data_IF_999107082889
#
_entry.id   IF_999107082889
#
_cell.length_a   1.000
_cell.length_b   1.000
_cell.length_c   1.000
_cell.angle_alpha   90.00
_cell.angle_beta   90.00
_cell.angle_gamma   90.00
#
_symmetry.space_group_name_H-M   'P 1'
#
loop_
_entity.id
_entity.type
_entity.pdbx_description
1 polymer ?
#
# COMPACT_ATOMS: atom_id res chain seq x y z
N UNK A 1 -7.31 2.82 18.26
CA UNK A 1 -8.07 1.60 17.84
C UNK A 1 -7.09 -0.03 17.89
N UNK A 2 -7.80 -0.87 17.97
CA UNK A 2 -7.64 -2.48 17.91
C UNK A 2 -7.18 -2.53 16.05
N UNK A 3 -5.59 -2.84 16.12
CA UNK A 3 -5.79 -4.19 14.93
C UNK A 3 -6.73 -4.49 13.65
N UNK A 4 -6.83 -4.69 12.54
CA UNK A 4 -8.15 -5.20 11.98
C UNK A 4 -7.16 -6.19 11.29
N UNK A 5 -8.26 -7.72 11.29
CA UNK A 5 -7.26 -8.66 10.25
C UNK A 5 -8.50 -9.01 9.39
N UNK A 6 -8.08 -8.96 7.70
CA UNK A 6 -8.85 -8.89 6.58
C UNK A 6 -7.84 -10.74 6.27
N UNK A 7 -8.72 -11.95 5.60
CA UNK A 7 -8.48 -13.41 5.39
C UNK A 7 -8.38 -12.70 4.03
N UNK A 8 -7.54 -13.33 2.65
CA UNK A 8 -7.30 -13.46 1.08
C UNK A 8 -6.92 -14.52 1.02
N UNK A 9 -8.40 -15.75 0.65
CA UNK A 9 -8.26 -17.27 0.40
C UNK A 9 -7.65 -17.39 -0.91
N UNK A 10 -7.37 -16.24 -1.79
CA UNK A 10 -6.55 -16.89 -2.89
C UNK A 10 -6.36 -15.39 -3.44
N UNK A 11 -5.61 -15.46 -5.06
CA UNK A 11 -5.44 -13.96 -5.54
C UNK A 11 -6.42 -12.93 -5.48
N UNK A 12 -7.45 -13.17 -6.34
CA UNK A 12 -8.93 -12.64 -6.52
C UNK A 12 -9.39 -11.90 -5.41
N UNK A 13 -9.44 -12.54 -4.13
CA UNK A 13 -9.75 -11.86 -3.00
C UNK A 13 -8.81 -10.94 -2.22
N UNK A 14 -7.37 -11.14 -2.68
CA UNK A 14 -6.39 -10.21 -2.35
C UNK A 14 -6.13 -8.48 -3.36
N UNK A 15 -6.88 -9.19 -4.56
CA UNK A 15 -6.99 -8.00 -5.51
C UNK A 15 -8.60 -7.19 -4.73
N UNK A 16 -9.39 -8.54 -4.38
CA UNK A 16 -10.72 -7.26 -4.38
C UNK A 16 -10.74 -6.76 -2.83
N UNK A 17 -9.86 -7.27 -1.94
CA UNK A 17 -9.25 -6.32 -0.60
C UNK A 17 -8.02 -4.91 -0.82
N UNK A 18 -7.74 -5.10 -2.19
CA UNK A 18 -7.36 -3.96 -2.28
C UNK A 18 -7.74 -2.76 -3.03
N UNK A 19 -8.82 -3.36 -3.91
CA UNK A 19 -10.25 -2.94 -4.24
C UNK A 19 -11.03 -1.83 -3.40
N UNK A 20 -11.05 -2.56 -1.82
CA UNK A 20 -11.40 -2.11 -0.95
C UNK A 20 -10.84 -1.51 -0.03
N UNK A 21 -9.52 -1.37 -0.21
CA UNK A 21 -8.53 -0.36 0.64
C UNK A 21 -8.87 1.04 0.02
N UNK A 22 -9.14 0.82 -1.21
CA UNK A 22 -8.98 1.95 -2.21
C UNK A 22 -10.50 2.92 -2.10
N UNK A 23 -11.42 2.08 -2.05
CA UNK A 23 -12.53 3.07 -1.49
C UNK A 23 -12.42 3.86 -0.17
N UNK A 24 -11.80 2.97 0.64
CA UNK A 24 -11.62 3.59 2.55
C UNK A 24 -10.70 4.64 2.08
N UNK A 25 -9.65 4.64 1.71
CA UNK A 25 -8.70 5.76 1.28
C UNK A 25 -9.12 6.93 0.72
N UNK A 26 -9.71 6.89 -0.20
CA UNK A 26 -10.19 7.45 -1.48
C UNK A 26 -8.94 8.28 -2.58
N UNK A 27 -8.02 7.64 -2.21
CA UNK A 27 -6.68 7.96 -3.15
C UNK A 27 -5.85 9.03 -1.98
N UNK A 28 -5.78 8.62 -1.04
CA UNK A 28 -5.12 10.11 -0.03
C UNK A 28 -4.34 9.24 1.00
N UNK A 29 -3.27 9.87 1.31
CA UNK A 29 -2.60 9.51 2.38
C UNK A 29 -1.40 8.04 2.10
N UNK A 30 -0.79 7.43 3.06
CA UNK A 30 0.59 6.76 3.02
C UNK A 30 0.69 5.48 4.03
N UNK A 31 0.21 4.51 3.05
CA UNK A 31 0.34 2.93 3.16
C UNK A 31 1.90 2.33 3.08
N UNK A 32 1.97 1.62 3.92
CA UNK A 32 3.15 0.56 4.04
C UNK A 32 2.93 -0.79 4.04
N UNK A 33 3.90 -1.46 3.19
CA UNK A 33 3.30 -2.81 2.89
C UNK A 33 4.29 -3.63 3.24
N UNK A 34 4.17 -4.86 4.28
CA UNK A 34 5.15 -5.65 4.72
C UNK A 34 5.02 -6.80 4.21
N UNK A 35 6.18 -7.98 4.75
CA UNK A 35 5.45 -9.27 4.17
C UNK A 35 6.91 -9.70 3.20
N UNK A 36 7.19 -11.47 3.01
CA UNK A 36 8.46 -11.94 2.76
C UNK A 36 7.92 -11.39 1.33
N UNK A 37 9.36 -12.12 0.72
CA UNK A 37 9.19 -11.63 -0.84
C UNK A 37 7.76 -13.02 -1.35
N UNK A 38 7.13 -12.73 -2.06
CA UNK A 38 5.87 -13.30 -2.57
C UNK A 38 4.54 -13.44 -1.58
N UNK A 39 4.78 -13.06 -0.30
CA UNK A 39 3.65 -12.66 -0.03
C UNK A 39 1.97 -12.05 -0.56
N UNK A 40 2.57 -11.27 -1.41
CA UNK A 40 1.13 -10.67 -2.28
C UNK A 40 1.40 -9.48 -2.29
N UNK A 41 2.60 -8.63 -1.77
CA UNK A 41 2.35 -6.81 -1.45
C UNK A 41 2.01 -6.28 -2.96
N UNK A 42 2.64 -6.72 -4.21
CA UNK A 42 2.57 -6.61 -5.28
C UNK A 42 0.66 -6.72 -5.92
N UNK A 43 0.48 -7.62 -5.10
CA UNK A 43 -0.97 -8.03 -6.09
C UNK A 43 -2.12 -7.45 -5.07
N UNK A 44 -1.71 -6.76 -3.93
CA UNK A 44 -2.55 -5.90 -3.06
C UNK A 44 -2.40 -4.74 -3.83
N UNK A 45 -1.21 -3.95 -4.08
CA UNK A 45 -0.88 -2.78 -4.84
C UNK A 45 -1.57 -2.75 -5.89
N UNK A 46 -1.69 -3.77 -7.08
CA UNK A 46 -2.30 -4.14 -7.73
C UNK A 46 -4.04 -4.01 -8.00
N UNK A 47 -4.67 -4.40 -6.79
CA UNK A 47 -5.90 -4.67 -6.52
C UNK A 47 -6.49 -2.79 -6.16
N UNK A 48 -5.31 -2.12 -5.54
CA UNK A 48 -5.88 -0.95 -4.72
C UNK A 48 -5.94 -0.02 -5.98
N UNK A 49 -4.24 0.36 -7.10
CA UNK A 49 -4.46 0.69 -7.98
C UNK A 49 -5.43 0.80 -8.84
N UNK A 50 -5.83 -0.65 -9.55
CA UNK A 50 -7.41 -1.03 -10.26
C UNK A 50 -8.75 -0.36 -9.67
N UNK A 51 -8.75 -0.51 -8.19
CA UNK A 51 -9.80 -0.05 -7.48
C UNK A 51 -10.37 1.19 -7.90
N UNK A 52 -9.26 2.26 -7.96
CA UNK A 52 -9.30 3.98 -8.28
C UNK A 52 -10.05 3.79 -10.31
N UNK A 53 -9.92 2.45 -10.57
CA UNK A 53 -10.10 2.81 -11.97
C UNK A 53 -9.29 2.34 -13.26
N UNK A 54 -7.80 2.25 -12.92
CA UNK A 54 -6.84 2.29 -13.86
C UNK A 54 -7.36 0.67 -14.57
N UNK A 55 -6.58 0.58 -16.17
CA UNK A 55 -6.96 -0.56 -16.80
C UNK A 55 -5.75 -0.83 -17.07
N UNK A 56 -4.68 -0.21 -16.87
CA UNK A 56 -3.09 -1.03 -17.43
C UNK A 56 -2.53 -2.26 -16.33
N UNK A 57 -1.25 -2.34 -16.63
CA UNK A 57 -0.57 -3.18 -15.83
C UNK A 57 -0.26 -2.76 -14.86
N UNK A 58 -0.34 -3.33 -13.15
CA UNK A 58 0.65 -2.68 -12.56
C UNK A 58 1.36 -4.14 -12.16
N UNK A 59 2.40 -3.70 -12.08
CA UNK A 59 3.37 -4.27 -11.73
C UNK A 59 4.67 -3.77 -10.52
N UNK A 60 5.30 -4.52 -9.71
CA UNK A 60 6.31 -3.73 -9.48
C UNK A 60 7.09 -3.42 -9.68
N UNK A 61 7.71 -2.17 -8.98
CA UNK A 61 8.36 -1.15 -10.14
C UNK A 61 10.07 -1.71 -8.83
N UNK A 62 10.19 -2.44 -8.86
CA UNK A 62 11.51 -2.73 -8.04
C UNK A 62 13.15 -2.32 -8.80
N UNK A 63 13.03 -1.93 -9.97
CA UNK A 63 14.23 -1.44 -10.94
C UNK A 63 14.10 0.61 -11.28
N UNK A 64 12.80 0.45 -10.94
CA UNK A 64 12.59 2.49 -11.04
C UNK A 64 12.59 2.78 -9.61
N UNK A 65 12.52 1.93 -8.58
CA UNK A 65 11.69 2.54 -7.03
C UNK A 65 10.46 3.29 -7.29
N UNK A 66 9.60 3.73 -8.17
CA UNK A 66 8.89 4.47 -8.10
C UNK A 66 8.34 4.08 -9.24
N UNK A 67 6.69 4.36 -9.39
CA UNK A 67 5.78 4.35 -10.39
C UNK A 67 4.36 5.30 -10.24
N UNK A 68 4.60 6.38 -10.96
CA UNK A 68 3.39 6.93 -10.81
C UNK A 68 1.94 6.53 -11.53
N UNK A 69 0.95 6.37 -10.95
CA UNK A 69 -0.66 6.48 -11.91
C UNK A 69 -1.50 7.61 -11.25
N UNK A 70 -1.98 8.33 -12.67
CA UNK A 70 -2.84 9.41 -12.84
C UNK A 70 -4.05 8.77 -13.15
N UNK A 71 -5.36 8.69 -12.04
CA UNK A 71 -6.06 7.75 -12.46
C UNK A 71 -7.33 9.12 -12.16
N UNK A 72 -7.98 10.11 -13.35
CA UNK A 72 -8.72 11.13 -12.94
C UNK A 72 -8.16 11.84 -12.36
N UNK A 73 -8.53 12.79 -11.00
CA UNK A 73 -8.46 13.10 -10.15
C UNK A 73 -7.17 12.29 -8.94
N UNK A 74 -7.18 11.27 -8.72
CA UNK A 74 -6.55 10.75 -8.57
C UNK A 74 -5.11 10.49 -8.57
N UNK A 75 -4.17 10.67 -7.66
CA UNK A 75 -2.87 10.34 -8.27
C UNK A 75 -2.34 8.91 -6.98
N UNK A 76 -1.58 8.13 -7.50
CA UNK A 76 -1.21 7.26 -6.88
C UNK A 76 0.23 7.07 -7.06
N UNK A 77 1.01 7.08 -6.06
CA UNK A 77 2.80 6.71 -6.01
C UNK A 77 2.79 5.13 -5.25
N UNK A 78 3.39 4.62 -6.37
CA UNK A 78 3.90 3.08 -6.13
C UNK A 78 4.97 3.10 -5.52
N UNK A 79 5.63 2.54 -4.46
CA UNK A 79 6.98 2.04 -3.93
C UNK A 79 7.54 0.92 -4.03
N UNK A 80 8.53 0.66 -4.27
CA UNK A 80 9.28 -0.52 -3.95
C UNK A 80 10.55 -0.64 -3.64
N UNK A 81 10.82 -0.53 -2.43
CA UNK A 81 12.32 -0.15 -2.30
C UNK A 81 13.07 -1.58 -1.99
N UNK A 82 12.62 -2.94 -2.38
CA UNK A 82 13.24 -3.99 -2.11
C UNK A 82 14.89 -4.19 -2.41
N UNK A 83 15.12 -3.23 -4.05
CA UNK A 83 16.32 -3.67 -4.22
C UNK A 83 17.30 -1.78 -3.43
N UNK A 84 16.65 -1.27 -2.77
CA UNK A 84 17.02 0.21 -1.83
C UNK A 84 18.31 -0.22 -1.52
N UNK A 85 19.36 -0.23 -1.66
CA UNK A 85 20.64 -0.29 -0.39
C UNK A 85 20.89 0.49 0.35
N UNK A 86 20.90 1.94 0.10
CA UNK A 86 21.03 3.29 1.18
C UNK A 86 19.54 4.03 0.88
N UNK A 87 19.00 4.07 1.85
CA UNK A 87 17.49 5.50 2.11
C UNK A 87 18.22 6.62 1.61
N UNK A 88 19.50 7.67 1.84
CA UNK A 88 19.78 8.40 1.17
C UNK A 88 19.64 8.39 -0.53
N UNK A 89 19.55 7.75 -1.50
CA UNK A 89 19.10 7.53 -2.21
C UNK A 89 17.85 7.92 -3.15
N UNK A 90 16.95 8.12 -1.66
CA UNK A 90 15.94 8.37 -2.38
C UNK A 90 15.82 9.71 -2.07
N UNK A 91 16.74 10.45 -0.94
CA UNK A 91 16.19 12.13 -1.13
C UNK A 91 16.84 12.71 -2.50
N UNK A 92 17.93 11.77 -3.06
CA UNK A 92 18.52 12.25 -4.35
C UNK A 92 17.20 12.33 -5.56
N UNK A 93 16.22 11.15 -5.39
CA UNK A 93 15.37 11.00 -6.41
C UNK A 93 13.97 11.78 -5.98
N UNK A 94 14.48 13.11 -5.11
CA UNK A 94 13.56 14.40 -5.01
C UNK A 94 12.44 13.66 -4.48
N UNK A 95 12.04 12.40 -3.50
CA UNK A 95 11.14 11.55 -2.66
C UNK A 95 9.77 12.63 -2.26
N UNK A 96 10.57 13.95 -2.14
CA UNK A 96 9.48 14.80 -0.95
C UNK A 96 8.59 14.91 -1.87
N UNK A 97 8.98 15.44 -3.32
CA UNK A 97 7.81 15.92 -4.18
C UNK A 97 6.76 14.88 -4.36
N UNK A 98 6.91 13.62 -4.15
CA UNK A 98 5.94 12.50 -4.01
C UNK A 98 4.90 12.96 -3.23
N UNK A 99 5.37 13.32 -1.63
CA UNK A 99 4.15 13.37 -0.71
C UNK A 99 3.81 14.71 -0.78
N UNK A 100 4.02 15.33 -1.87
CA UNK A 100 3.15 17.17 -1.74
C UNK A 100 1.98 16.57 -2.11
N UNK A 101 1.05 17.04 -1.49
CA UNK A 101 -0.29 17.38 -2.16
C UNK A 101 -1.13 16.07 -1.83
N UNK A 102 -2.38 15.80 -1.83
CA UNK A 102 -3.24 14.89 -1.12
C UNK A 102 -3.17 13.58 -2.78
N UNK A 103 -1.83 13.05 -2.21
CA UNK A 103 -1.83 11.62 -3.54
C UNK A 103 -1.79 10.60 -2.08
N UNK A 104 -2.02 9.27 -2.93
CA UNK A 104 -1.83 7.84 -1.81
C UNK A 104 -0.68 7.44 -2.35
N UNK A 105 0.32 7.40 -1.57
CA UNK A 105 1.62 6.68 -1.61
C UNK A 105 1.53 5.35 -0.95
N UNK A 106 2.12 4.13 -1.80
CA UNK A 106 2.13 2.90 -1.08
C UNK A 106 3.43 2.61 -1.24
N UNK A 107 4.22 1.84 -0.31
CA UNK A 107 5.42 1.47 -0.32
C UNK A 107 5.51 0.54 0.39
N UNK A 108 6.23 -0.57 -0.25
CA UNK A 108 6.29 -1.98 -0.20
C UNK A 108 7.87 -2.11 0.18
N UNK A 109 8.42 -2.66 1.55
CA UNK A 109 9.54 -2.94 1.89
C UNK A 109 10.03 -1.23 2.34
N UNK A 110 9.26 -0.97 3.44
CA UNK A 110 9.23 0.57 4.33
C UNK A 110 10.49 0.55 4.94
N UNK A 111 10.84 -0.31 5.33
CA UNK A 111 11.84 -0.34 6.36
C UNK A 111 13.41 -0.13 5.71
N UNK A 112 13.73 -0.03 4.34
CA UNK A 112 14.49 0.57 3.44
C UNK A 112 14.54 1.56 3.47
N UNK A 113 13.38 2.45 3.28
CA UNK A 113 13.84 3.91 3.00
C UNK A 113 13.81 4.66 5.04
N UNK A 114 14.07 3.81 5.63
CA UNK A 114 13.45 4.34 6.89
C UNK A 114 14.50 5.73 7.03
N UNK A 115 13.78 6.42 7.95
CA UNK A 115 14.22 7.63 8.50
C UNK A 115 13.74 9.01 7.41
N UNK A 116 13.64 8.81 5.86
CA UNK A 116 13.53 9.30 4.47
C UNK A 116 12.17 9.56 4.51
N UNK A 117 11.17 8.54 4.44
CA UNK A 117 10.07 8.40 3.86
C UNK A 117 8.84 9.20 5.12
N UNK A 118 7.60 9.59 5.06
CA UNK A 118 7.01 10.06 5.73
C UNK A 118 6.07 9.00 7.00
N UNK A 119 5.52 9.72 7.82
CA UNK A 119 5.05 8.49 8.69
C UNK A 119 3.78 8.22 7.63
N UNK A 120 3.96 6.84 7.68
CA UNK A 120 2.12 5.89 7.52
C UNK A 120 1.07 6.69 8.51
N UNK A 121 -0.14 6.52 7.83
CA UNK A 121 -1.26 6.83 7.91
C UNK A 121 -1.93 4.81 9.00
N UNK A 122 -1.24 3.73 7.86
CA UNK A 122 -1.61 2.72 8.28
C UNK A 122 -0.26 1.49 7.96
N UNK A 123 -0.03 1.01 8.36
CA UNK A 123 0.65 -0.64 8.00
C UNK A 123 -0.30 -1.83 7.83
N UNK A 124 0.17 -2.63 6.32
CA UNK A 124 -0.36 -3.88 6.07
C UNK A 124 1.03 -4.78 6.20
N UNK A 125 0.58 -5.74 7.47
CA UNK A 125 1.83 -6.56 7.40
C UNK A 125 0.69 -7.83 6.15
N UNK A 126 1.54 -8.66 5.62
CA UNK A 126 1.17 -9.59 4.74
C UNK A 126 1.48 -11.08 5.39
N UNK A 127 1.10 -11.94 5.76
CA UNK A 127 1.76 -13.59 5.93
C UNK A 127 0.85 -14.61 5.21
N UNK A 128 1.13 -15.83 5.21
CA UNK A 128 0.53 -16.95 5.02
C UNK A 128 0.03 -17.40 5.94
N UNK A 129 -1.17 -17.39 5.49
CA UNK A 129 -2.93 -18.35 6.19
C UNK A 129 -3.35 -19.05 5.47
N UNK A 130 -3.14 -20.78 5.77
CA UNK A 130 -3.51 -21.53 5.13
C UNK A 130 -3.36 -21.68 3.62
N UNK A 131 -4.16 -21.62 2.74
CA UNK A 131 -3.90 -21.89 0.97
C UNK A 131 -3.76 -20.39 0.59
N UNK A 132 -4.12 -19.07 1.90
CA UNK A 132 -4.19 -17.53 1.45
C UNK A 132 -3.21 -17.09 2.18
N UNK A 133 -3.63 -15.86 2.17
CA UNK A 133 -3.09 -14.45 3.09
C UNK A 133 -3.91 -14.14 4.57
N UNK A 134 -3.31 -13.69 5.34
CA UNK A 134 -3.91 -12.98 6.16
C UNK A 134 -2.98 -11.71 6.36
N UNK A 135 -3.29 -10.40 6.02
CA UNK A 135 -3.53 -9.02 6.43
C UNK A 135 -3.68 -8.44 7.37
N UNK A 136 -2.68 -7.99 8.47
CA UNK A 136 -3.17 -7.46 9.52
C UNK A 136 -2.73 -5.92 9.61
N UNK A 137 -3.88 -4.78 9.72
CA UNK A 137 -3.91 -3.53 9.44
C UNK A 137 -3.66 -3.11 10.68
N UNK A 138 -2.71 -2.37 11.04
CA UNK A 138 -2.15 -1.48 12.07
C UNK A 138 -2.69 0.22 11.73
N UNK A 139 -3.31 1.04 12.25
CA UNK A 139 -3.77 2.06 12.24
C UNK A 139 -2.41 3.25 12.79
N UNK A 140 -1.66 4.16 11.99
CA UNK A 140 -0.71 5.07 12.76
C UNK A 140 -0.99 6.29 12.65
N UNK A 141 -2.04 6.69 12.20
CA UNK A 141 -2.98 8.20 12.48
C UNK A 141 -4.29 7.67 12.39
N UNK A 142 -5.06 9.24 12.92
CA UNK A 142 -6.60 9.43 12.85
C UNK A 142 -7.10 8.54 11.72
N UNK A 143 -6.43 9.42 10.80
CA UNK A 143 -6.92 8.62 9.75
C UNK A 143 -6.69 7.22 9.22
N UNK A 144 -5.81 6.52 9.58
CA UNK A 144 -5.52 5.47 9.59
C UNK A 144 -6.77 4.63 10.44
N UNK A 145 -7.15 5.26 11.80
CA UNK A 145 -8.13 4.65 12.39
C UNK A 145 -9.83 4.38 11.63
N UNK A 146 -10.21 5.59 11.08
CA UNK A 146 -11.00 5.63 10.26
C UNK A 146 -11.46 4.70 9.17
N UNK A 147 -9.74 4.18 8.47
CA UNK A 147 -9.76 3.55 7.40
C UNK A 147 -9.86 2.03 8.29
N UNK A 148 -9.21 1.92 9.07
CA UNK A 148 -9.54 0.24 9.61
C UNK A 148 -10.82 0.10 10.40
N UNK A 149 -11.46 1.10 10.91
CA UNK A 149 -12.74 0.70 10.97
C UNK A 149 -13.78 0.75 10.03
N UNK A 150 -13.48 1.51 9.10
CA UNK A 150 -14.49 1.45 7.65
C UNK A 150 -14.24 -0.28 7.31
N UNK A 151 -13.20 -0.90 7.41
CA UNK A 151 -12.66 -1.79 6.77
C UNK A 151 -13.17 -3.02 8.00
N UNK A 152 -13.16 -2.73 8.87
CA UNK A 152 -13.94 -4.01 9.95
C UNK A 152 -15.10 -3.87 10.18
N UNK A 153 -16.24 -3.20 9.15
CA UNK A 153 -17.41 -2.96 9.12
C UNK A 153 -17.96 -3.60 7.65
N UNK A 154 -17.05 -3.69 6.69
CA UNK A 154 -16.93 -4.78 5.93
C UNK A 154 -17.44 -6.01 5.56
N UNK A 155 -16.86 -6.80 6.33
CA UNK A 155 -17.48 -8.17 6.62
C UNK A 155 -19.05 -8.56 6.45
N UNK A 156 -19.50 -9.29 5.40
CA UNK A 156 -20.58 -9.67 5.20
C UNK A 156 -21.01 -10.68 6.23
#
# INVERSE_FOLDING_TARGET
>A
MPEVILLAPDEAAMTALGGRIAQVTGGRGVIYLHGDLGAGKTTLSRGLVQGFGHRGKVKSPTFTLVEPYEIGEVRVFHFDLYRLVDPEELEFLGIRDYFEGDALTLVEWPERGAGILPKADMDITITPHGAGRSLRLSPLSERGEAWCTALAIGEP
#
